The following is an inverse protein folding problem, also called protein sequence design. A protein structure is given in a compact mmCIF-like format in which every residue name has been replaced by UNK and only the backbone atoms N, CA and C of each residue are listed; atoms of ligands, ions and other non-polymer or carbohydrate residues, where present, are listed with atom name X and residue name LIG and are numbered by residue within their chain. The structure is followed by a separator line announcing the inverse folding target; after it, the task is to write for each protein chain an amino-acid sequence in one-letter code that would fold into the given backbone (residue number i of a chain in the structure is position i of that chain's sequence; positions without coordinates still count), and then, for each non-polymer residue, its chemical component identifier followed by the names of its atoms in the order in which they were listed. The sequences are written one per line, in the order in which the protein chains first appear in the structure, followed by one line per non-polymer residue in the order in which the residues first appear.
data_IF_612508461336
#
_entry.id   IF_612508461336
#
_cell.length_a   1.000
_cell.length_b   1.000
_cell.length_c   1.000
_cell.angle_alpha   90.00
_cell.angle_beta   90.00
_cell.angle_gamma   90.00
#
_symmetry.space_group_name_H-M   'P 1'
#
loop_
_entity.id
_entity.type
_entity.pdbx_description
1 polymer ?
#
# COMPACT_ATOMS: atom_id res chain seq x y z
N UNK A 1 3.17 -23.31 5.99
CA UNK A 1 2.09 -23.22 7.16
C UNK A 1 0.49 -23.46 6.40
N UNK A 2 0.35 -24.39 7.68
CA UNK A 2 -1.75 -24.26 6.86
C UNK A 2 -1.99 -22.74 7.63
N UNK A 3 -2.29 -22.25 6.72
CA UNK A 3 -3.14 -21.36 6.55
C UNK A 3 -4.45 -21.20 7.11
N UNK A 4 -4.92 -20.11 8.39
CA UNK A 4 -6.68 -19.83 8.82
C UNK A 4 -6.89 -18.91 8.60
N UNK A 5 -8.05 -19.23 8.09
CA UNK A 5 -8.84 -17.70 7.11
C UNK A 5 -9.99 -17.44 8.52
N UNK A 6 -10.08 -16.30 9.12
CA UNK A 6 -10.87 -15.70 9.99
C UNK A 6 -11.74 -14.25 9.27
N UNK A 7 -12.51 -13.92 10.33
CA UNK A 7 -13.09 -12.98 10.22
C UNK A 7 -13.67 -12.15 11.14
N UNK A 8 -13.26 -11.08 11.73
CA UNK A 8 -13.20 -10.02 12.78
C UNK A 8 -14.65 -9.24 12.33
N UNK A 9 -15.53 -9.25 12.68
CA UNK A 9 -17.27 -8.48 12.90
C UNK A 9 -16.65 -7.24 13.51
N UNK A 10 -16.87 -6.00 13.19
CA UNK A 10 -16.83 -4.64 13.45
C UNK A 10 -18.46 -4.30 13.16
N UNK A 11 -19.15 -2.86 14.45
CA UNK A 11 -19.61 -2.20 13.27
C UNK A 11 -19.96 -1.78 11.83
N UNK A 12 -18.96 -1.69 11.56
CA UNK A 12 -18.77 -0.63 9.99
C UNK A 12 -18.22 -1.93 9.06
N UNK A 13 -17.87 -3.26 9.19
CA UNK A 13 -16.88 -3.77 8.58
C UNK A 13 -16.81 -5.33 9.39
N UNK A 14 -16.86 -6.34 8.07
CA UNK A 14 -16.49 -7.64 8.80
C UNK A 14 -15.19 -7.78 7.73
N UNK A 15 -13.84 -7.62 8.42
CA UNK A 15 -12.68 -7.97 8.26
C UNK A 15 -12.12 -9.36 7.92
N UNK A 16 -11.60 -10.00 6.87
CA UNK A 16 -11.42 -11.07 6.30
C UNK A 16 -9.97 -11.12 6.59
N UNK A 17 -9.08 -12.14 7.04
CA UNK A 17 -7.34 -12.11 7.68
C UNK A 17 -7.38 -13.65 7.19
N UNK A 18 -6.13 -13.57 6.83
CA UNK A 18 -5.51 -14.88 6.92
C UNK A 18 -4.32 -15.59 7.95
N UNK A 19 -4.50 -16.17 8.53
CA UNK A 19 -2.94 -16.42 9.49
C UNK A 19 -2.20 -17.75 9.70
N UNK A 20 -1.05 -17.46 9.14
CA UNK A 20 -0.67 -18.47 8.66
C UNK A 20 0.99 -18.68 9.97
N UNK A 21 0.70 -19.80 10.98
CA UNK A 21 1.51 -20.15 11.88
C UNK A 21 0.82 -19.66 13.35
N UNK A 22 0.82 -19.57 14.50
CA UNK A 22 0.79 -20.11 15.86
C UNK A 22 0.56 -18.45 16.44
N UNK A 23 -1.18 -18.29 17.14
CA UNK A 23 -1.41 -16.78 17.56
C UNK A 23 -1.57 -17.56 19.20
N UNK A 24 -0.96 -17.07 20.12
CA UNK A 24 -0.02 -16.06 19.93
C UNK A 24 1.08 -17.04 20.01
N UNK A 25 2.13 -15.90 19.34
CA UNK A 25 3.44 -16.71 18.72
C UNK A 25 4.61 -17.35 19.21
N UNK A 26 4.73 -19.06 18.84
CA UNK A 26 5.39 -19.47 19.60
C UNK A 26 6.90 -19.07 20.62
N UNK A 27 7.50 -18.47 19.87
CA UNK A 27 9.14 -17.82 20.13
C UNK A 27 8.56 -16.56 20.88
N UNK A 28 7.38 -15.66 20.72
CA UNK A 28 7.26 -14.68 21.35
C UNK A 28 7.81 -13.61 20.64
N UNK A 29 8.50 -13.80 19.12
CA UNK A 29 8.29 -12.65 17.97
C UNK A 29 6.85 -12.33 17.89
N UNK A 30 6.77 -10.84 17.63
CA UNK A 30 5.45 -9.74 17.32
C UNK A 30 5.08 -10.91 15.90
N UNK A 31 4.24 -10.73 15.65
CA UNK A 31 3.31 -11.43 14.25
C UNK A 31 3.96 -10.11 12.66
N UNK A 32 4.07 -10.79 11.81
CA UNK A 32 4.46 -10.03 10.73
C UNK A 32 2.92 -10.14 9.75
N UNK A 33 2.46 -8.61 10.34
CA UNK A 33 1.26 -7.98 9.32
C UNK A 33 1.74 -7.53 7.91
N UNK A 34 0.94 -8.08 6.87
CA UNK A 34 1.27 -7.75 5.60
C UNK A 34 0.00 -6.84 5.14
N UNK A 35 0.09 -5.37 4.47
CA UNK A 35 -0.91 -4.51 4.43
C UNK A 35 -0.67 -4.25 2.98
N UNK A 36 -2.11 -4.34 2.25
CA UNK A 36 -1.65 -3.42 1.03
C UNK A 36 -3.47 -3.06 0.72
N UNK A 37 -3.10 -1.52 -0.43
CA UNK A 37 -4.44 -1.02 -0.14
C UNK A 37 -4.04 -0.34 -2.06
N UNK A 38 -5.42 -0.51 -2.76
CA UNK A 38 -5.83 -1.51 -2.95
C UNK A 38 -5.64 -3.42 -3.23
N UNK A 39 -4.53 -3.45 -2.62
CA UNK A 39 -3.88 -4.97 -2.86
C UNK A 39 -4.78 -5.89 -1.42
N UNK A 40 -4.86 -7.38 -1.90
CA UNK A 40 -5.55 -7.65 -0.87
C UNK A 40 -4.82 -8.97 -0.12
N UNK A 41 -5.34 -9.73 0.68
CA UNK A 41 -4.55 -10.69 0.85
C UNK A 41 -3.58 -11.57 -0.13
N UNK A 42 -4.36 -11.81 -0.83
CA UNK A 42 -4.02 -12.60 -1.95
C UNK A 42 -2.84 -12.09 -2.73
N UNK A 43 -2.32 -10.75 -2.94
CA UNK A 43 -1.59 -10.18 -3.34
C UNK A 43 0.25 -10.70 -2.47
N UNK A 44 -0.37 -11.16 -1.24
CA UNK A 44 1.21 -11.64 -0.47
C UNK A 44 1.79 -12.68 -0.58
N UNK A 45 0.94 -13.67 -1.24
CA UNK A 45 1.41 -15.37 -0.92
C UNK A 45 2.41 -15.36 -1.24
N UNK A 46 3.24 -15.03 -2.34
CA UNK A 46 4.32 -15.14 -2.64
C UNK A 46 5.42 -14.86 -1.18
N UNK A 47 5.09 -13.46 -1.06
CA UNK A 47 6.34 -12.84 0.21
C UNK A 47 6.06 -13.55 1.37
N UNK A 48 4.54 -13.95 2.09
CA UNK A 48 4.63 -14.30 3.04
C UNK A 48 5.00 -15.89 3.14
N UNK A 49 5.07 -16.57 1.94
CA UNK A 49 6.19 -17.89 1.69
C UNK A 49 7.62 -17.92 1.99
N UNK A 50 7.83 -16.48 1.93
CA UNK A 50 9.61 -16.54 2.45
C UNK A 50 9.68 -16.60 3.95
N UNK A 51 8.56 -16.55 4.82
CA UNK A 51 8.58 -16.38 6.11
C UNK A 51 8.12 -17.67 6.69
N UNK A 52 8.64 -18.34 6.41
CA UNK A 52 7.85 -19.86 7.34
C UNK A 52 8.58 -20.28 8.78
N UNK A 53 8.97 -19.20 9.38
CA UNK A 53 9.49 -19.25 11.00
C UNK A 53 8.71 -18.42 12.22
N UNK A 54 8.56 -17.45 10.76
CA UNK A 54 7.07 -16.18 11.52
C UNK A 54 5.64 -16.60 11.21
N UNK A 55 4.87 -16.72 12.11
CA UNK A 55 3.66 -16.46 12.25
C UNK A 55 2.96 -14.94 10.85
N UNK A 56 2.82 -15.13 9.89
CA UNK A 56 2.44 -14.26 8.93
C UNK A 56 0.98 -13.87 9.23
N UNK A 57 0.39 -12.49 9.00
CA UNK A 57 -0.94 -12.59 8.84
C UNK A 57 -0.85 -11.32 7.75
N UNK A 58 -2.55 -12.07 6.88
CA UNK A 58 -2.47 -10.64 5.87
C UNK A 58 -4.15 -10.57 5.85
N UNK A 59 -4.72 -9.92 5.41
CA UNK A 59 -6.17 -9.19 5.61
C UNK A 59 -6.69 -8.33 4.10
N UNK A 60 -7.85 -8.38 3.88
CA UNK A 60 -8.33 -7.72 2.68
C UNK A 60 -9.14 -6.80 3.49
N UNK A 61 -8.10 -4.90 3.19
CA UNK A 61 -8.66 -3.90 3.23
C UNK A 61 -10.63 -3.93 3.23
N UNK A 62 -11.08 -3.43 4.13
CA UNK A 62 -12.51 -2.69 3.72
C UNK A 62 -12.56 -2.63 2.57
N UNK A 63 -13.85 -3.52 1.83
CA UNK A 63 -14.70 -3.07 1.06
C UNK A 63 -13.83 -3.89 -0.53
N UNK A 64 -12.94 -4.23 0.12
CA UNK A 64 -12.16 -5.04 -1.30
C UNK A 64 -12.58 -6.77 -0.35
N UNK A 65 -11.71 -7.35 -1.76
CA UNK A 65 -11.90 -8.86 -1.12
C UNK A 65 -12.98 -9.46 -0.90
N UNK A 66 -12.60 -10.55 0.25
CA UNK A 66 -13.66 -10.91 1.33
C UNK A 66 -14.40 -9.90 1.90
N UNK A 67 -13.47 -8.78 2.94
CA UNK A 67 -13.91 -7.76 3.70
C UNK A 67 -15.22 -6.98 3.00
N UNK A 68 -16.57 -7.23 3.28
CA UNK A 68 -17.53 -6.54 3.73
C UNK A 68 -17.88 -5.30 4.64
N UNK A 69 -18.10 -4.15 4.11
CA UNK A 69 -18.73 -3.06 4.29
C UNK A 69 -20.12 -3.23 4.58
N UNK A 70 -20.45 -2.58 6.33
CA UNK A 70 -21.68 -2.22 6.52
C UNK A 70 -22.14 -0.78 6.63
N UNK A 71 -21.08 -0.04 6.60
CA UNK A 71 -21.74 1.72 7.03
C UNK A 71 -22.12 2.37 5.65
N UNK A 72 -22.18 1.64 4.44
CA UNK A 72 -23.21 1.63 3.41
C UNK A 72 -22.03 2.90 2.70
N UNK A 73 -21.18 3.38 2.90
CA UNK A 73 -19.87 4.43 2.28
C UNK A 73 -19.71 3.45 1.65
N UNK A 74 -18.71 4.53 0.36
CA UNK A 74 -17.68 4.33 -0.36
C UNK A 74 -16.29 4.96 -0.45
N UNK A 75 -15.84 6.11 0.44
CA UNK A 75 -14.94 6.62 0.74
C UNK A 75 -14.13 6.01 1.17
N UNK A 76 -12.74 6.52 0.98
CA UNK A 76 -11.84 5.23 1.74
C UNK A 76 -10.86 6.45 1.90
N UNK A 77 -10.23 6.40 3.36
CA UNK A 77 -9.18 7.25 4.07
C UNK A 77 -8.33 6.71 4.79
N UNK A 78 -7.40 6.96 5.27
CA UNK A 78 -6.09 6.42 6.03
C UNK A 78 -6.96 6.37 7.24
N UNK A 79 -7.31 7.18 7.80
CA UNK A 79 -8.02 7.10 9.56
C UNK A 79 -9.17 6.27 9.16
N UNK A 80 -10.14 5.66 8.47
CA UNK A 80 -10.60 4.19 8.39
C UNK A 80 -10.06 2.95 8.48
N UNK A 81 -9.14 3.20 7.36
CA UNK A 81 -8.11 2.07 7.47
C UNK A 81 -7.59 1.80 9.02
N UNK A 82 -6.58 3.12 9.41
CA UNK A 82 -6.01 2.80 10.57
C UNK A 82 -7.06 2.09 11.56
N UNK A 83 -8.17 2.51 12.16
CA UNK A 83 -9.06 1.93 12.79
C UNK A 83 -9.55 0.65 12.42
N UNK A 84 -9.36 -0.09 11.41
CA UNK A 84 -9.57 -1.54 10.94
C UNK A 84 -8.05 -1.98 11.61
N UNK A 85 -7.38 -1.23 10.94
CA UNK A 85 -6.06 -2.08 11.14
C UNK A 85 -5.56 -2.62 13.15
N UNK A 86 -5.83 -1.02 13.79
CA UNK A 86 -5.91 -1.54 15.07
C UNK A 86 -6.77 -2.09 15.93
N UNK A 87 -8.22 -2.75 15.16
CA UNK A 87 -9.04 -3.60 15.79
C UNK A 87 -8.47 -5.24 14.94
N UNK A 88 -7.99 -5.32 14.40
CA UNK A 88 -7.22 -6.32 13.74
C UNK A 88 -5.78 -6.96 14.66
N UNK A 89 -5.00 -5.65 14.75
CA UNK A 89 -3.83 -5.77 15.49
C UNK A 89 -4.27 -6.00 16.93
N UNK A 90 -5.39 -5.44 17.85
CA UNK A 90 -6.14 -6.05 18.92
C UNK A 90 -6.09 -7.17 19.18
N UNK A 91 -7.15 -8.07 18.23
CA UNK A 91 -7.69 -9.53 18.01
C UNK A 91 -6.47 -10.03 17.65
N UNK A 92 -5.42 -9.95 17.22
CA UNK A 92 -4.41 -10.88 17.30
C UNK A 92 -3.17 -10.78 18.10
N UNK A 93 -3.17 -9.98 18.60
CA UNK A 93 -1.83 -9.41 19.96
C UNK A 93 -1.15 -8.39 19.23
N UNK A 94 -1.04 -7.34 20.08
CA UNK A 94 -0.26 -6.42 19.60
C UNK A 94 1.15 -6.19 20.54
N UNK A 95 2.76 -5.84 20.50
CA UNK A 95 2.79 -5.33 18.86
C UNK A 95 2.87 -6.30 17.95
N UNK A 96 2.63 -5.44 17.02
CA UNK A 96 3.44 -6.40 15.62
C UNK A 96 4.12 -5.96 14.81
N UNK A 97 4.95 -6.03 13.90
CA UNK A 97 5.53 -5.83 12.78
C UNK A 97 5.15 -5.83 11.54
N UNK A 98 4.93 -4.56 10.96
CA UNK A 98 4.53 -4.40 9.44
C UNK A 98 4.79 -3.93 8.64
N UNK A 99 5.06 -5.11 7.46
CA UNK A 99 5.41 -4.72 6.14
C UNK A 99 4.16 -4.48 5.39
N UNK A 100 4.01 -2.54 5.13
CA UNK A 100 2.78 -2.54 4.43
C UNK A 100 3.16 -1.76 3.04
N UNK A 101 2.60 -1.51 2.12
CA UNK A 101 2.81 -1.43 0.61
C UNK A 101 1.93 -0.41 0.04
N UNK A 102 2.52 0.34 -0.81
CA UNK A 102 1.26 1.45 -1.43
C UNK A 102 0.64 2.56 -0.74
N UNK A 103 -1.01 2.17 -1.06
CA UNK A 103 -1.76 2.70 -0.29
C UNK A 103 -1.80 2.05 1.28
N UNK A 104 -1.75 0.78 1.55
CA UNK A 104 -1.41 0.27 2.89
C UNK A 104 -0.49 0.70 3.44
N UNK A 105 0.38 1.11 2.96
CA UNK A 105 2.20 1.99 4.21
C UNK A 105 1.63 3.01 4.27
N UNK A 106 0.61 3.84 3.65
CA UNK A 106 -0.15 5.30 4.24
C UNK A 106 -1.39 5.00 5.28
N UNK A 107 -1.91 3.85 5.27
CA UNK A 107 -2.99 3.76 6.16
C UNK A 107 -2.15 2.88 7.61
N UNK A 108 -0.83 2.69 7.15
CA UNK A 108 -0.10 2.28 8.52
C UNK A 108 0.51 3.39 8.87
N UNK A 109 1.02 4.41 8.70
CA UNK A 109 1.65 5.55 8.51
C UNK A 109 0.31 6.36 9.65
N UNK A 110 -0.84 6.23 9.21
CA UNK A 110 -1.71 6.74 9.88
C UNK A 110 -2.16 6.06 11.27
N UNK A 111 -2.14 4.63 11.08
CA UNK A 111 -1.91 4.19 12.37
C UNK A 111 -0.97 4.22 13.35
N UNK A 112 0.52 4.48 13.23
CA UNK A 112 1.42 4.32 14.15
C UNK A 112 1.26 5.82 14.65
N UNK A 113 0.84 7.08 13.60
CA UNK A 113 0.59 8.19 14.28
C UNK A 113 -0.49 8.29 15.61
N UNK A 114 -1.19 7.20 15.42
CA UNK A 114 -2.96 7.52 16.61
C UNK A 114 -2.11 6.19 17.55
N UNK A 115 -1.78 4.94 17.38
CA UNK A 115 -1.75 4.07 18.14
C UNK A 115 -0.33 3.08 17.67
N UNK A 116 0.78 4.23 18.31
CA UNK A 116 2.31 3.72 18.16
C UNK A 116 2.46 2.50 18.93
N UNK A 117 1.71 2.19 19.69
CA UNK A 117 1.87 0.81 20.83
C UNK A 117 1.61 -0.63 19.82
N UNK A 118 0.45 -0.32 19.21
CA UNK A 118 0.68 -1.48 18.21
C UNK A 118 1.32 -1.84 17.55
N UNK A 119 2.52 -1.25 16.94
CA UNK A 119 3.87 -1.11 15.71
C UNK A 119 4.95 -1.26 16.69
N UNK A 120 5.77 -2.57 16.60
CA UNK A 120 6.81 -2.27 16.97
C UNK A 120 8.29 -2.24 15.76
N UNK A 121 8.03 -2.45 14.46
CA UNK A 121 8.16 -2.15 13.45
C UNK A 121 7.20 -1.83 12.02
N UNK A 122 7.42 -0.84 11.96
CA UNK A 122 6.46 -0.91 10.49
C UNK A 122 7.69 -0.71 9.36
N UNK A 123 7.66 -1.37 8.15
CA UNK A 123 8.29 -1.07 6.78
C UNK A 123 7.52 -0.62 5.82
N UNK A 124 7.11 0.57 5.63
CA UNK A 124 6.24 1.53 5.14
C UNK A 124 6.64 1.30 3.29
N UNK A 125 6.69 0.51 2.38
CA UNK A 125 6.90 0.53 0.89
C UNK A 125 6.33 1.08 0.33
N UNK A 126 7.25 1.94 -0.31
CA UNK A 126 6.51 3.26 -2.09
C UNK A 126 5.19 3.66 -1.13
N UNK A 127 4.69 4.44 -0.24
CA UNK A 127 3.54 5.25 0.09
C UNK A 127 3.59 6.21 -1.08
N UNK A 128 1.86 6.26 -1.60
CA UNK A 128 1.82 7.43 -2.51
C UNK A 128 1.21 8.54 -1.89
N UNK A 129 2.34 9.48 -0.97
CA UNK A 129 1.65 10.71 -0.15
C UNK A 129 2.11 12.00 -1.33
N UNK A 130 1.33 12.24 -2.22
CA UNK A 130 1.58 12.89 -3.41
C UNK A 130 1.87 14.76 -2.85
N UNK A 131 1.22 14.38 -1.51
CA UNK A 131 1.19 16.07 -0.84
C UNK A 131 2.87 16.19 -0.76
N UNK A 132 3.70 15.39 0.05
CA UNK A 132 5.11 15.78 0.15
C UNK A 132 5.85 16.02 -0.93
N UNK A 133 5.15 16.12 -2.45
CA UNK A 133 5.93 16.46 -3.48
C UNK A 133 6.28 17.80 -3.68
N UNK A 134 7.38 18.26 -4.31
CA UNK A 134 7.35 19.78 -4.64
C UNK A 134 6.77 19.82 -5.78
N UNK A 135 6.21 19.35 -6.50
CA UNK A 135 4.94 19.37 -7.48
C UNK A 135 3.75 19.03 -7.44
N UNK A 136 3.56 18.78 -6.03
CA UNK A 136 2.21 18.08 -5.94
C UNK A 136 1.27 18.71 -6.22
N UNK A 137 0.72 20.01 -6.74
CA UNK A 137 -0.20 20.27 -7.27
C UNK A 137 -0.31 19.72 -8.90
N UNK A 138 1.15 19.46 -9.37
CA UNK A 138 1.15 18.83 -11.22
C UNK A 138 0.63 17.26 -10.99
N UNK A 139 1.19 16.42 -9.86
CA UNK A 139 1.00 15.48 -9.26
C UNK A 139 -0.47 15.03 -9.46
N UNK A 140 -1.24 15.85 -8.19
CA UNK A 140 -2.82 15.69 -8.26
C UNK A 140 -3.51 16.17 -9.55
N UNK A 141 -2.89 16.70 -10.33
CA UNK A 141 -3.63 17.25 -11.66
C UNK A 141 -3.54 15.94 -12.69
N UNK A 142 -2.20 15.04 -12.50
CA UNK A 142 -2.10 14.00 -13.18
C UNK A 142 -2.89 12.91 -12.77
N UNK A 143 -3.20 12.55 -11.45
CA UNK A 143 -3.88 11.92 -10.94
C UNK A 143 -5.77 12.37 -11.54
N UNK A 144 -5.85 13.27 -11.12
CA UNK A 144 -7.11 13.72 -11.42
C UNK A 144 -7.72 13.42 -12.98
N UNK A 145 -6.75 13.36 -13.88
CA UNK A 145 -6.35 12.82 -15.38
C UNK A 145 -7.01 11.17 -15.53
N UNK A 146 -6.77 10.54 -14.65
CA UNK A 146 -6.59 9.05 -14.61
C UNK A 146 -8.35 9.03 -14.35
N UNK A 147 -9.10 9.61 -13.14
CA UNK A 147 -10.16 9.09 -12.71
C UNK A 147 -11.21 10.34 -14.28
N UNK A 148 -10.95 11.09 -14.72
CA UNK A 148 -11.79 11.32 -15.58
C UNK A 148 -11.59 10.36 -16.66
N UNK A 149 -10.58 10.50 -17.20
CA UNK A 149 -10.36 9.65 -18.36
C UNK A 149 -11.74 7.81 -18.24
N UNK A 150 -11.46 7.80 -16.87
CA UNK A 150 -12.42 6.67 -15.81
C UNK A 150 -13.41 6.78 -15.99
N UNK A 151 -13.92 8.23 -15.60
CA UNK A 151 -15.64 8.56 -15.52
C UNK A 151 -16.20 8.85 -16.90
N UNK A 152 -15.26 9.21 -17.80
CA UNK A 152 -15.45 9.59 -19.24
C UNK A 152 -16.05 8.62 -20.37
N UNK A 153 -15.00 7.61 -19.99
CA UNK A 153 -14.61 6.22 -21.01
C UNK A 153 -14.55 5.20 -20.54
N UNK A 154 -15.17 4.57 -19.20
CA UNK A 154 -14.53 3.79 -18.31
C UNK A 154 -13.50 3.21 -18.32
N UNK A 155 -13.32 1.76 -17.33
CA UNK A 155 -12.12 0.89 -16.87
C UNK A 155 -10.67 1.23 -17.48
N UNK A 156 -11.07 0.30 -18.83
CA UNK A 156 -9.58 0.69 -19.55
C UNK A 156 -9.08 1.90 -19.96
N UNK A 157 -10.01 3.14 -20.32
CA UNK A 157 -9.56 4.18 -20.06
C UNK A 157 -8.49 4.69 -19.12
N UNK A 158 -9.29 4.40 -18.05
CA UNK A 158 -8.38 4.81 -16.87
C UNK A 158 -7.53 4.60 -16.42
N UNK A 159 -7.15 2.85 -16.89
CA UNK A 159 -6.43 2.09 -16.55
C UNK A 159 -5.13 2.58 -17.27
N UNK A 160 -5.35 2.72 -18.85
CA UNK A 160 -4.20 3.08 -19.71
C UNK A 160 -3.59 4.36 -19.27
N UNK A 161 -4.45 5.32 -18.75
CA UNK A 161 -4.22 6.71 -18.23
C UNK A 161 -3.09 6.47 -16.63
N UNK A 162 -3.76 5.37 -16.17
CA UNK A 162 -2.99 5.33 -14.28
C UNK A 162 -1.48 4.65 -15.05
N UNK A 163 -1.55 3.41 -16.07
CA UNK A 163 -0.52 3.19 -16.43
C UNK A 163 0.54 3.92 -17.21
N UNK A 164 0.41 5.11 -18.02
CA UNK A 164 0.88 6.06 -18.32
C UNK A 164 1.71 7.02 -16.75
N UNK A 165 1.16 7.47 -16.29
CA UNK A 165 0.58 8.13 -14.77
C UNK A 165 2.18 7.42 -14.28
N UNK A 166 2.38 6.21 -13.87
CA UNK A 166 3.35 5.25 -13.06
C UNK A 166 4.40 4.88 -13.90
N UNK A 167 4.08 5.13 -15.32
CA UNK A 167 5.13 5.10 -16.28
C UNK A 167 6.12 6.72 -16.03
N UNK A 168 5.61 7.46 -16.16
CA UNK A 168 6.57 8.93 -15.90
C UNK A 168 7.55 8.64 -14.96
N UNK A 169 8.42 9.39 -15.30
CA UNK A 169 9.90 9.75 -14.40
C UNK A 169 10.02 10.90 -14.62
N UNK A 170 10.20 11.38 -12.92
CA UNK A 170 10.94 12.68 -13.05
C UNK A 170 9.55 13.35 -12.50
N UNK A 171 9.75 14.58 -12.39
CA UNK A 171 8.77 15.81 -11.97
C UNK A 171 7.44 15.87 -12.98
N UNK A 172 6.08 16.31 -12.43
CA UNK A 172 5.05 16.74 -13.09
C UNK A 172 5.11 17.77 -13.68
N UNK A 173 5.79 18.10 -14.94
CA UNK A 173 6.09 19.13 -15.73
C UNK A 173 4.79 19.40 -16.81
N UNK A 174 4.88 20.83 -17.39
CA UNK A 174 4.29 20.62 -18.79
C UNK A 174 4.15 20.07 -19.86
N UNK A 175 5.41 19.33 -20.41
CA UNK A 175 5.75 18.72 -21.21
C UNK A 175 4.60 17.25 -20.93
N UNK A 176 4.17 16.70 -19.66
CA UNK A 176 3.25 15.61 -18.81
C UNK A 176 2.15 16.28 -19.22
N UNK A 177 2.08 17.46 -18.75
CA UNK A 177 0.69 18.07 -18.73
C UNK A 177 0.52 18.10 -20.44
N UNK A 178 1.19 18.36 -21.48
CA UNK A 178 1.17 18.53 -23.18
C UNK A 178 0.52 16.91 -23.35
N UNK A 179 0.89 16.05 -22.86
CA UNK A 179 0.97 14.23 -23.61
C UNK A 179 -0.60 14.68 -23.66
N UNK A 180 -0.91 13.89 -25.25
CA UNK A 180 -2.27 13.28 -25.29
C UNK A 180 -2.99 12.13 -24.22
N UNK A 181 -4.39 12.47 -24.54
CA UNK A 181 -4.64 10.96 -23.09
C UNK A 181 -4.20 9.70 -23.63
N UNK A 182 -3.95 9.03 -22.40
CA UNK A 182 -3.43 7.54 -23.45
C UNK A 182 -4.37 6.65 -23.87
N UNK A 183 -4.17 5.73 -24.78
CA UNK A 183 -4.67 5.19 -25.50
C UNK A 183 -5.04 3.42 -24.88
N UNK A 184 -6.13 2.73 -24.52
CA UNK A 184 -6.39 1.56 -24.10
C UNK A 184 -5.76 0.81 -24.83
N UNK A 185 -5.49 0.75 -26.98
CA UNK A 185 -5.02 -0.25 -27.71
C UNK A 185 -3.66 -0.03 -27.46
N UNK A 186 -2.93 1.00 -27.37
CA UNK A 186 -1.84 0.79 -26.89
C UNK A 186 -0.87 -0.42 -25.89
N UNK A 187 -2.04 -0.25 -24.74
CA UNK A 187 -1.61 -1.27 -23.69
C UNK A 187 -2.47 -3.08 -24.33
N UNK A 188 -3.26 -2.97 -25.25
CA UNK A 188 -3.65 -4.52 -25.84
C UNK A 188 -5.09 -4.39 -25.09
N UNK A 189 -5.53 -3.17 -24.65
CA UNK A 189 -6.72 -3.37 -24.01
C UNK A 189 -8.08 -2.84 -24.85
N UNK A 190 -9.05 -3.22 -24.86
CA UNK A 190 -10.56 -2.69 -25.45
C UNK A 190 -10.57 -1.07 -25.61
N UNK A 191 -11.30 -0.14 -26.59
CA UNK A 191 -11.07 0.83 -26.32
C UNK A 191 -12.82 1.16 -26.01
N UNK A 192 -13.35 0.10 -26.00
CA UNK A 192 -14.91 -0.05 -25.07
C UNK A 192 -15.23 0.83 -23.82
N UNK A 193 -16.41 1.28 -23.72
CA UNK A 193 -16.74 1.70 -22.35
C UNK A 193 -17.52 0.64 -21.50
N UNK A 194 -16.29 0.11 -20.86
CA UNK A 194 -17.47 -1.15 -19.77
C UNK A 194 -19.04 -0.64 -18.66
N UNK A 195 -18.64 0.82 -18.75
CA UNK A 195 -20.06 1.21 -17.82
C UNK A 195 -19.59 1.12 -16.42
N UNK A 196 -18.74 0.86 -15.95
CA UNK A 196 -18.22 0.57 -14.55
C UNK A 196 -17.46 2.21 -13.89
N UNK A 197 -17.99 2.49 -12.80
CA UNK A 197 -17.25 3.69 -12.05
C UNK A 197 -17.20 3.53 -10.83
N UNK A 198 -17.05 2.34 -10.24
CA UNK A 198 -16.95 2.29 -8.70
C UNK A 198 -15.48 1.56 -8.17
N UNK A 199 -14.33 1.25 -9.43
CA UNK A 199 -13.11 0.92 -9.11
C UNK A 199 -12.53 1.76 -8.16
N UNK A 200 -12.18 1.05 -7.34
CA UNK A 200 -11.19 1.71 -5.82
C UNK A 200 -10.03 2.25 -6.34
N UNK A 201 -9.37 2.04 -7.28
CA UNK A 201 -8.07 2.46 -7.56
C UNK A 201 -8.36 4.05 -8.36
N UNK A 202 -9.74 3.50 -9.64
CA UNK A 202 -9.77 4.81 -10.88
C UNK A 202 -10.54 5.65 -10.65
N UNK A 203 -11.89 5.21 -9.40
CA UNK A 203 -12.96 6.27 -9.67
C UNK A 203 -12.55 7.50 -8.68
N UNK A 204 -11.60 7.55 -7.79
CA UNK A 204 -11.49 9.24 -6.97
C UNK A 204 -11.67 8.68 -5.42
N UNK A 205 -12.38 7.38 -5.27
CA UNK A 205 -12.65 6.94 -3.80
C UNK A 205 -11.56 7.07 -2.75
N UNK A 206 -10.19 6.38 -3.73
CA UNK A 206 -8.91 6.75 -2.86
C UNK A 206 -8.13 7.53 -2.70
N UNK A 207 -8.61 8.97 -3.37
CA UNK A 207 -8.00 10.35 -3.21
C UNK A 207 -7.51 10.25 -1.64
N UNK A 208 -8.66 10.79 -0.76
CA UNK A 208 -8.14 10.21 0.46
C UNK A 208 -6.86 9.85 1.26
N UNK A 209 -6.46 8.94 0.68
CA UNK A 209 -4.79 8.03 0.45
C UNK A 209 -3.74 9.04 0.25
N UNK A 210 -4.26 9.31 -1.28
CA UNK A 210 -2.72 10.20 -1.92
C UNK A 210 -3.18 11.32 -1.60
N UNK A 211 -3.72 12.39 -1.00
CA UNK A 211 -3.28 13.54 -0.29
C UNK A 211 -3.53 13.49 1.01
N UNK A 212 -3.23 12.28 1.76
CA UNK A 212 -3.32 12.23 2.99
C UNK A 212 -2.15 13.17 3.49
N UNK A 213 -1.85 13.68 4.41
CA UNK A 213 -1.09 14.49 5.28
C UNK A 213 -0.40 13.78 6.52
N UNK A 214 0.88 12.95 6.33
CA UNK A 214 1.09 12.38 8.24
C UNK A 214 1.08 13.56 9.01
N UNK A 215 0.69 12.93 10.43
CA UNK A 215 1.61 14.28 11.15
C UNK A 215 3.03 13.48 11.66
N UNK A 216 4.28 13.96 10.96
CA UNK A 216 5.31 13.64 11.19
C UNK A 216 5.96 14.11 12.62
N UNK A 217 5.47 15.08 12.84
CA UNK A 217 5.88 15.19 14.78
C UNK A 217 5.16 13.29 15.17
N UNK A 218 4.42 13.07 15.41
CA UNK A 218 3.30 12.58 15.97
C UNK A 218 4.43 10.85 15.45
N UNK A 219 4.68 11.01 14.05
CA UNK A 219 5.38 9.52 13.59
C UNK A 219 6.90 9.83 14.42
N UNK A 220 7.62 10.96 14.16
CA UNK A 220 8.96 10.78 14.49
C UNK A 220 9.47 10.75 16.40
N UNK A 221 8.21 11.13 17.64
CA UNK A 221 7.90 10.99 18.68
C UNK A 221 7.56 9.51 19.27
N UNK A 222 7.18 8.77 18.00
CA UNK A 222 6.30 7.41 18.02
C UNK A 222 8.08 6.57 18.52
N UNK A 223 7.56 5.12 19.35
CA UNK A 223 8.28 4.56 20.07
C UNK A 223 8.79 3.09 18.80
N UNK A 224 7.61 3.64 17.72
CA UNK A 224 7.87 2.27 16.64
C UNK A 224 9.04 2.64 15.79
N UNK A 225 9.86 1.56 15.43
CA UNK A 225 10.82 1.84 14.49
C UNK A 225 10.14 2.27 12.93
N UNK A 226 10.19 3.21 12.21
CA UNK A 226 9.62 3.54 10.69
C UNK A 226 11.01 3.54 9.86
N UNK A 227 10.78 2.35 8.43
CA UNK A 227 11.34 2.31 7.98
C UNK A 227 10.71 2.66 6.31
N UNK A 228 10.89 3.46 6.07
CA UNK A 228 10.50 3.83 4.34
C UNK A 228 10.96 2.81 3.13
N UNK A 229 10.66 2.01 2.59
CA UNK A 229 11.52 1.44 1.35
C UNK A 229 10.87 2.28 0.22
N UNK A 230 11.53 2.07 -0.58
CA UNK A 230 11.61 2.08 -2.25
C UNK A 230 12.56 1.29 -2.78
N UNK A 231 11.81 0.56 -4.31
CA UNK A 231 12.43 -0.09 -5.23
C UNK A 231 13.64 0.64 -5.67
N UNK A 232 14.35 -0.02 -6.32
CA UNK A 232 15.78 0.54 -6.51
C UNK A 232 15.02 0.95 -8.28
N UNK A 233 14.45 -0.30 -9.04
CA UNK A 233 13.81 0.07 -10.16
C UNK A 233 13.32 1.26 -10.43
N UNK A 234 12.54 2.11 -8.65
CA UNK A 234 10.98 3.00 -8.44
C UNK A 234 11.61 4.14 -8.57
N UNK A 235 12.73 4.60 -8.11
CA UNK A 235 13.29 5.80 -7.63
C UNK A 235 12.81 6.93 -8.11
N UNK A 236 12.99 7.10 -9.49
CA UNK A 236 12.31 8.30 -10.23
C UNK A 236 10.73 7.67 -10.83
N UNK A 237 10.26 6.60 -10.23
CA UNK A 237 8.57 7.44 -10.59
C UNK A 237 7.83 7.92 -9.47
N UNK A 238 6.31 7.74 -9.85
CA UNK A 238 5.62 8.46 -8.69
C UNK A 238 6.23 8.33 -7.58
N UNK A 239 5.66 6.85 -7.31
CA UNK A 239 5.85 5.95 -6.04
C UNK A 239 7.09 5.87 -5.32
N UNK A 240 8.20 6.16 -5.64
CA UNK A 240 9.65 6.17 -5.23
C UNK A 240 9.89 7.73 -5.21
N UNK A 241 9.56 8.79 -5.63
CA UNK A 241 9.58 10.08 -5.24
C UNK A 241 8.92 10.15 -4.10
N UNK A 242 7.49 10.11 -4.20
CA UNK A 242 6.99 10.12 -2.59
C UNK A 242 7.30 9.18 -1.61
N UNK A 243 8.11 7.85 -1.63
CA UNK A 243 8.86 7.51 -0.67
C UNK A 243 9.99 8.00 -0.40
N UNK A 244 11.13 8.26 -1.48
CA UNK A 244 12.14 9.62 -0.79
C UNK A 244 11.56 11.09 -0.14
N UNK A 245 10.22 11.57 -0.48
CA UNK A 245 9.98 12.69 -0.23
C UNK A 245 9.37 12.40 1.70
N UNK A 246 8.73 11.16 1.76
CA UNK A 246 8.39 10.78 3.06
C UNK A 246 9.17 10.63 3.98
N UNK A 247 10.56 10.19 3.40
CA UNK A 247 11.57 9.47 4.59
C UNK A 247 12.57 10.59 4.85
N UNK A 248 13.07 12.08 3.83
CA UNK A 248 13.33 13.17 4.25
C UNK A 248 12.37 13.97 4.99
N UNK A 249 11.02 13.94 5.07
CA UNK A 249 9.93 14.45 5.75
C UNK A 249 10.22 14.12 7.34
N UNK A 250 10.52 12.51 7.48
CA UNK A 250 11.20 11.81 8.57
C UNK A 250 12.50 12.12 9.10
N UNK A 251 13.48 12.44 8.03
CA UNK A 251 14.62 13.30 9.05
C UNK A 251 15.33 11.70 8.65
N UNK A 252 14.97 11.06 7.67
CA UNK A 252 15.72 9.80 7.34
C UNK A 252 15.68 9.46 5.89
N UNK A 253 16.60 8.13 5.31
CA UNK A 253 16.61 8.13 3.89
C UNK A 253 15.80 7.52 3.83
N UNK A 254 15.14 6.83 2.76
CA UNK A 254 14.41 5.74 1.84
C UNK A 254 15.75 4.61 2.17
N UNK A 255 15.19 3.18 2.34
CA UNK A 255 15.75 1.77 2.44
C UNK A 255 15.63 1.32 0.92
N UNK A 256 16.82 0.85 0.23
CA UNK A 256 16.43 0.43 -1.17
C UNK A 256 16.34 -0.94 -1.20
N UNK A 257 14.89 -1.16 -1.42
CA UNK A 257 14.87 -2.86 -2.01
C UNK A 257 14.61 -3.10 -3.61
N UNK A 258 15.51 -4.09 -3.91
CA UNK A 258 15.39 -4.86 -5.21
C UNK A 258 14.31 -4.94 -5.61
N UNK A 259 14.06 -4.70 -7.01
CA UNK A 259 13.32 -4.26 -8.02
C UNK A 259 12.20 -3.42 -8.06
N UNK A 260 10.81 -3.18 -8.47
CA UNK A 260 10.41 -1.71 -8.73
C UNK A 260 9.23 -2.32 -7.86
N UNK A 261 7.83 -0.66 -7.77
CA UNK A 261 6.72 -1.59 -6.76
C UNK A 261 6.10 -2.31 -6.23
N UNK A 262 6.02 -3.39 -7.41
CA UNK A 262 5.94 -5.27 -7.15
C UNK A 262 6.94 -6.01 -6.92
N UNK A 263 8.35 -5.39 -6.30
CA UNK A 263 8.80 -6.35 -6.05
C UNK A 263 8.84 -7.34 -5.62
N UNK A 264 8.06 -7.28 -4.71
CA UNK A 264 7.75 -8.80 -3.78
C UNK A 264 6.49 -9.95 -4.34
N UNK A 265 6.07 -9.83 -5.76
CA UNK A 265 5.47 -10.57 -6.40
C UNK A 265 6.16 -11.40 -7.05
N UNK A 266 5.51 -12.40 -7.20
CA UNK A 266 5.77 -13.58 -7.91
C UNK A 266 5.28 -13.78 -9.14
N UNK A 267 4.26 -13.02 -9.92
CA UNK A 267 3.63 -13.27 -10.38
C UNK A 267 2.06 -12.92 -10.35
N UNK A 268 1.06 -12.62 -9.45
CA UNK A 268 0.04 -12.26 -8.93
C UNK A 268 -0.21 -11.14 -9.82
N UNK A 269 -1.58 -10.87 -10.11
CA UNK A 269 -1.84 -9.60 -10.72
C UNK A 269 -1.38 -9.87 -12.29
N UNK A 270 -0.54 -10.76 -12.74
CA UNK A 270 0.48 -10.61 -13.81
C UNK A 270 2.12 -9.90 -13.73
N UNK A 271 2.30 -9.37 -12.68
CA UNK A 271 3.22 -8.67 -12.07
C UNK A 271 4.22 -9.53 -11.73
N UNK A 272 5.97 -9.94 -12.27
CA UNK A 272 6.70 -10.52 -11.40
C UNK A 272 7.92 -9.67 -10.92
N UNK A 273 7.98 -9.51 -9.43
CA UNK A 273 9.59 -8.87 -8.99
C UNK A 273 10.48 -9.37 -8.90
N UNK A 274 11.06 -9.38 -7.96
CA UNK A 274 12.16 -10.41 -7.53
C UNK A 274 11.94 -10.60 -6.25
N UNK A 275 10.87 -11.61 -5.77
CA UNK A 275 10.32 -11.74 -4.39
C UNK A 275 11.47 -12.42 -3.53
N UNK A 276 12.29 -13.35 -3.71
CA UNK A 276 13.23 -13.82 -3.15
C UNK A 276 14.06 -12.91 -2.39
N UNK A 277 14.83 -11.95 -3.11
CA UNK A 277 16.11 -10.98 -3.13
C UNK A 277 14.85 -9.61 -1.38
N UNK A 278 13.46 -9.37 -2.29
CA UNK A 278 12.95 -8.74 -1.91
C UNK A 278 12.57 -9.51 -0.51
N UNK A 279 12.72 -10.28 -0.02
CA UNK A 279 12.28 -10.94 1.29
C UNK A 279 13.51 -11.05 1.96
N UNK A 280 14.64 -11.38 1.12
CA UNK A 280 15.88 -10.88 1.88
C UNK A 280 16.22 -9.91 2.52
N UNK A 281 15.97 -8.38 1.59
CA UNK A 281 16.31 -7.12 2.50
C UNK A 281 15.52 -7.12 3.16
N UNK A 282 13.71 -7.81 3.36
CA UNK A 282 13.11 -7.82 4.25
C UNK A 282 13.03 -8.36 5.54
N UNK A 283 14.11 -9.36 5.58
CA UNK A 283 14.55 -10.15 6.47
C UNK A 283 15.75 -9.27 7.43
N UNK A 284 16.63 -8.88 6.74
CA UNK A 284 17.47 -7.61 7.08
C UNK A 284 16.88 -6.46 8.39
N UNK A 285 15.77 -5.87 7.37
CA UNK A 285 15.29 -5.05 8.11
C UNK A 285 14.38 -5.61 9.20
N UNK A 286 13.53 -6.39 9.43
CA UNK A 286 13.19 -6.82 10.49
C UNK A 286 13.81 -7.64 11.48
N UNK A 287 15.27 -8.05 11.56
CA UNK A 287 16.31 -8.28 12.48
C UNK A 287 16.99 -7.62 12.85
N UNK A 288 16.98 -6.52 12.29
CA UNK A 288 17.65 -5.28 12.69
C UNK A 288 17.05 -4.37 13.76
N UNK A 289 15.91 -4.88 14.57
CA UNK A 289 15.40 -4.35 15.62
C UNK A 289 16.01 -4.81 17.00
N UNK A 290 16.49 -6.02 17.19
CA UNK A 290 17.08 -6.91 18.14
C UNK A 290 18.03 -5.99 18.54
N UNK A 291 19.11 -5.52 17.97
CA UNK A 291 20.28 -5.56 17.98
C UNK A 291 20.38 -3.81 18.52
#
# INVERSE_FOLDING_TARGET
METQTHTLATPDVDLVYDVAGPLPTADGQPPLLMAGHPMTAEGFGTLASHFPDRTVVTYDPRGLGRSGRKDGRTELSPELHSADLHALITEIGAPVDIFASSGGAVNALALVAEHPEDVRLLVAHEPPLLALLPDADAAFAAERAVQDAYHQRGSNAGMAQFIALTAWRGEFTDEYAAQPPADPAMFGMPSDDDGSRDDPLLSGNGNGITSFRPDVEALAAAPTRIVIGVGEESRDSLTGRTSVATAEALGQKAVEFPSHHGGFLGGEHGYAGQPEAFAAQLHEVLDSVGR
#
